data_IF_300250870921
#
_entry.id   IF_300250870921
#
_cell.length_a   1.000
_cell.length_b   1.000
_cell.length_c   1.000
_cell.angle_alpha   90.00
_cell.angle_beta   90.00
_cell.angle_gamma   90.00
#
_symmetry.space_group_name_H-M   'P 1'
#
loop_
_entity.id
_entity.type
_entity.pdbx_description
1 polymer ?
#
# COMPACT_ATOMS: atom_id res chain seq x y z
N UNK A 1 -87.70 -15.36 -109.04
CA UNK A 1 -86.92 -14.06 -108.35
C UNK A 1 -86.71 -15.69 -106.96
N UNK A 2 -85.75 -16.44 -106.88
CA UNK A 2 -85.30 -17.23 -105.62
C UNK A 2 -84.18 -17.25 -105.65
N UNK A 3 -82.92 -16.49 -107.00
CA UNK A 3 -81.53 -16.50 -106.97
C UNK A 3 -80.92 -15.75 -106.05
N UNK A 4 -81.35 -14.62 -105.71
CA UNK A 4 -81.03 -13.51 -104.50
C UNK A 4 -81.05 -13.86 -103.11
N UNK A 5 -81.85 -14.88 -102.50
CA UNK A 5 -81.88 -15.54 -100.96
C UNK A 5 -80.56 -15.86 -100.49
N UNK A 6 -79.58 -16.65 -101.04
CA UNK A 6 -78.01 -17.24 -101.23
C UNK A 6 -76.88 -16.68 -100.37
N UNK A 7 -77.70 -15.11 -100.86
CA UNK A 7 -76.14 -14.39 -100.95
C UNK A 7 -76.61 -13.27 -99.64
N UNK A 8 -78.16 -13.01 -99.32
CA UNK A 8 -78.46 -12.08 -98.37
C UNK A 8 -77.93 -13.30 -97.13
N UNK A 9 -78.59 -14.60 -96.79
CA UNK A 9 -78.27 -15.52 -96.13
C UNK A 9 -77.33 -15.18 -95.78
N UNK A 10 -76.32 -15.66 -96.65
CA UNK A 10 -74.83 -15.62 -96.12
C UNK A 10 -74.06 -14.72 -95.59
N UNK A 11 -74.53 -13.19 -96.09
CA UNK A 11 -74.13 -12.13 -95.42
C UNK A 11 -75.14 -11.97 -93.95
N UNK A 12 -75.90 -12.44 -93.78
CA UNK A 12 -76.40 -12.13 -92.60
C UNK A 12 -76.06 -13.09 -91.74
N UNK A 13 -75.58 -14.09 -91.73
CA UNK A 13 -74.73 -15.42 -91.16
C UNK A 13 -73.58 -14.64 -90.95
N UNK A 14 -72.61 -14.20 -91.60
CA UNK A 14 -71.21 -13.24 -91.54
C UNK A 14 -71.50 -12.34 -90.50
N UNK A 15 -72.26 -11.60 -90.65
CA UNK A 15 -72.71 -10.39 -89.50
C UNK A 15 -72.80 -11.08 -87.95
N UNK A 16 -73.85 -11.98 -88.09
CA UNK A 16 -73.72 -13.00 -86.74
C UNK A 16 -72.37 -13.33 -86.41
N UNK A 17 -71.83 -14.00 -87.13
CA UNK A 17 -70.13 -14.45 -86.61
C UNK A 17 -69.66 -13.42 -86.20
N UNK A 18 -69.56 -11.84 -87.24
CA UNK A 18 -68.96 -11.19 -86.77
C UNK A 18 -69.22 -10.25 -84.98
N UNK A 19 -70.60 -10.40 -85.21
CA UNK A 19 -71.11 -9.83 -83.70
C UNK A 19 -70.69 -10.51 -82.71
N UNK A 20 -70.56 -11.99 -83.02
CA UNK A 20 -70.06 -13.21 -81.69
C UNK A 20 -68.89 -12.64 -81.33
N UNK A 21 -68.25 -12.78 -82.63
CA UNK A 21 -66.70 -12.65 -82.63
C UNK A 21 -66.06 -11.20 -81.52
N UNK A 22 -66.57 -10.29 -81.93
CA UNK A 22 -66.58 -9.04 -81.00
C UNK A 22 -67.29 -8.90 -79.95
N UNK A 23 -68.44 -9.71 -79.14
CA UNK A 23 -68.75 -9.98 -78.23
C UNK A 23 -67.95 -10.91 -76.93
N UNK A 24 -67.35 -11.64 -77.98
CA UNK A 24 -66.00 -12.61 -77.14
C UNK A 24 -64.73 -11.99 -76.80
N UNK A 25 -64.29 -11.18 -78.07
CA UNK A 25 -63.46 -10.13 -77.86
C UNK A 25 -63.45 -9.14 -76.69
N UNK A 26 -64.65 -8.34 -76.39
CA UNK A 26 -65.03 -7.55 -75.56
C UNK A 26 -64.65 -7.85 -74.47
N UNK A 27 -65.72 -9.48 -74.53
CA UNK A 27 -65.58 -10.13 -72.85
C UNK A 27 -64.02 -10.23 -72.51
N UNK A 28 -62.82 -10.74 -73.29
CA UNK A 28 -61.34 -10.98 -72.93
C UNK A 28 -60.93 -9.88 -72.59
N UNK A 29 -60.97 -8.80 -73.08
CA UNK A 29 -60.62 -7.21 -73.01
C UNK A 29 -60.94 -6.98 -71.70
N UNK A 30 -62.56 -6.96 -71.46
CA UNK A 30 -63.08 -6.91 -70.34
C UNK A 30 -62.02 -7.51 -69.31
N UNK A 31 -62.27 -8.84 -69.50
CA UNK A 31 -61.34 -9.88 -68.02
C UNK A 31 -59.91 -9.49 -68.32
N UNK A 32 -58.96 -8.85 -69.29
CA UNK A 32 -57.28 -8.87 -69.47
C UNK A 32 -57.44 -7.23 -68.58
N UNK A 33 -58.80 -6.72 -68.61
CA UNK A 33 -58.21 -4.99 -68.08
C UNK A 33 -58.70 -5.15 -66.48
N UNK A 34 -59.42 -5.97 -66.19
CA UNK A 34 -59.73 -6.49 -64.70
C UNK A 34 -58.47 -7.22 -63.56
N UNK A 35 -58.14 -8.14 -64.78
CA UNK A 35 -56.91 -8.43 -64.21
C UNK A 35 -55.62 -7.50 -63.78
N UNK A 36 -55.42 -6.27 -65.35
CA UNK A 36 -54.41 -5.55 -65.29
C UNK A 36 -54.46 -4.93 -63.84
N UNK A 37 -55.99 -4.49 -63.57
CA UNK A 37 -56.12 -3.20 -62.84
C UNK A 37 -55.61 -4.09 -61.29
N UNK A 38 -56.07 -5.43 -61.01
CA UNK A 38 -55.68 -5.96 -60.05
C UNK A 38 -54.11 -5.83 -59.74
N UNK A 39 -53.24 -6.64 -60.68
CA UNK A 39 -51.91 -6.48 -60.17
C UNK A 39 -51.17 -5.41 -60.09
N UNK A 40 -52.00 -4.06 -61.59
CA UNK A 40 -51.64 -2.84 -60.70
C UNK A 40 -51.80 -2.48 -59.68
N UNK A 41 -52.86 -2.46 -58.96
CA UNK A 41 -53.17 -2.40 -57.49
C UNK A 41 -52.15 -2.98 -56.40
N UNK A 42 -51.92 -4.14 -56.28
CA UNK A 42 -51.00 -5.13 -56.07
C UNK A 42 -49.34 -4.61 -55.86
N UNK A 43 -49.09 -4.17 -56.97
CA UNK A 43 -47.25 -3.67 -57.20
C UNK A 43 -47.47 -2.54 -56.46
N UNK A 44 -48.60 -1.43 -56.39
CA UNK A 44 -48.38 -0.40 -55.47
C UNK A 44 -48.17 -1.13 -54.16
N UNK A 45 -49.32 -1.92 -53.93
CA UNK A 45 -49.22 -2.12 -52.51
C UNK A 45 -47.71 -2.74 -52.31
N UNK A 46 -47.53 -3.62 -52.69
CA UNK A 46 -45.80 -4.14 -52.52
C UNK A 46 -44.54 -3.34 -52.51
N UNK A 47 -44.83 -2.28 -53.45
CA UNK A 47 -43.90 -0.97 -53.87
C UNK A 47 -44.15 0.16 -52.36
N UNK A 48 -45.30 0.06 -52.01
CA UNK A 48 -45.42 0.62 -50.46
C UNK A 48 -44.48 0.19 -49.56
N UNK A 49 -45.05 -1.28 -49.42
CA UNK A 49 -44.25 -2.17 -48.15
C UNK A 49 -42.66 -2.60 -48.45
N UNK A 50 -42.19 -2.41 -50.06
CA UNK A 50 -40.97 -2.20 -49.78
C UNK A 50 -40.22 -1.21 -49.05
N UNK A 51 -40.64 0.41 -49.58
CA UNK A 51 -40.25 1.28 -49.06
C UNK A 51 -40.49 1.55 -47.24
N UNK A 52 -41.88 0.77 -46.83
CA UNK A 52 -41.34 0.52 -45.06
C UNK A 52 -40.35 0.51 -44.67
N UNK A 53 -40.46 -0.99 -45.00
CA UNK A 53 -39.24 -1.76 -44.97
C UNK A 53 -37.86 -1.31 -44.65
N UNK A 54 -37.67 -0.65 -46.30
CA UNK A 54 -36.31 -0.22 -46.30
C UNK A 54 -35.88 1.41 -45.09
N UNK A 55 -37.17 1.72 -45.02
CA UNK A 55 -37.02 2.52 -43.60
C UNK A 55 -36.96 2.21 -42.42
N UNK A 56 -37.60 1.13 -42.15
CA UNK A 56 -37.20 0.26 -40.91
C UNK A 56 -36.09 -0.41 -40.92
N UNK A 57 -35.42 -1.01 -41.57
CA UNK A 57 -34.05 -1.04 -41.96
C UNK A 57 -32.83 0.06 -41.71
N UNK A 58 -33.23 0.61 -42.21
CA UNK A 58 -32.36 2.26 -42.10
C UNK A 58 -32.50 2.83 -40.05
N UNK A 59 -33.56 2.93 -39.61
CA UNK A 59 -33.58 3.37 -38.34
C UNK A 59 -32.65 1.85 -37.76
N UNK A 60 -33.31 0.72 -37.48
CA UNK A 60 -32.69 -0.45 -36.98
C UNK A 60 -30.90 -0.04 -37.09
N UNK A 61 -30.51 -0.05 -38.41
CA UNK A 61 -29.15 0.14 -39.05
C UNK A 61 -28.67 1.09 -37.49
N UNK A 62 -29.17 2.55 -37.55
CA UNK A 62 -28.98 3.58 -36.82
C UNK A 62 -28.51 3.11 -34.90
N UNK A 63 -29.33 2.67 -35.06
CA UNK A 63 -29.47 1.67 -33.79
C UNK A 63 -28.71 1.04 -33.18
N UNK A 64 -28.33 0.32 -34.51
CA UNK A 64 -26.64 -0.93 -34.24
C UNK A 64 -25.78 0.29 -33.89
N UNK A 65 -25.88 1.05 -34.71
CA UNK A 65 -24.73 2.15 -34.69
C UNK A 65 -24.50 3.20 -33.27
N UNK A 66 -25.61 3.02 -33.01
CA UNK A 66 -25.28 4.29 -31.40
C UNK A 66 -25.20 2.79 -30.32
N UNK A 67 -25.96 1.57 -30.39
CA UNK A 67 -25.27 0.49 -29.39
C UNK A 67 -23.94 0.26 -29.76
N UNK A 68 -23.35 0.07 -30.58
CA UNK A 68 -21.96 -0.13 -30.61
C UNK A 68 -20.98 1.16 -30.15
N UNK A 69 -21.11 2.01 -30.23
CA UNK A 69 -20.99 3.28 -30.03
C UNK A 69 -20.78 3.30 -28.03
N UNK A 70 -22.02 3.35 -27.63
CA UNK A 70 -22.14 2.91 -26.20
C UNK A 70 -21.41 1.51 -25.42
N UNK A 71 -21.34 0.38 -26.40
CA UNK A 71 -20.40 -0.55 -26.27
C UNK A 71 -19.24 -0.03 -26.04
N UNK A 72 -18.22 0.56 -26.93
CA UNK A 72 -17.62 1.19 -26.82
C UNK A 72 -16.86 1.89 -25.64
N UNK A 73 -18.08 3.04 -24.89
CA UNK A 73 -17.75 3.73 -24.05
C UNK A 73 -17.40 2.92 -22.83
N UNK A 74 -18.46 2.11 -22.95
CA UNK A 74 -18.68 1.11 -21.90
C UNK A 74 -17.10 0.35 -21.34
N UNK A 75 -17.10 -0.43 -22.64
CA UNK A 75 -15.58 -0.80 -22.54
C UNK A 75 -13.99 0.43 -22.40
N UNK A 76 -14.33 1.88 -22.41
CA UNK A 76 -13.41 2.68 -21.58
C UNK A 76 -13.43 2.66 -20.52
N UNK A 77 -14.83 2.94 -19.91
CA UNK A 77 -15.15 2.83 -18.41
C UNK A 77 -14.07 2.05 -18.19
N UNK A 78 -14.34 0.84 -18.19
CA UNK A 78 -14.29 -0.68 -17.43
C UNK A 78 -12.95 -0.62 -17.53
N UNK A 79 -11.97 -0.16 -18.47
CA UNK A 79 -10.56 -0.19 -18.68
C UNK A 79 -10.32 0.81 -17.73
N UNK A 80 -10.74 1.96 -17.19
CA UNK A 80 -10.57 3.02 -16.76
C UNK A 80 -10.27 2.50 -15.08
N UNK A 81 -11.29 2.59 -14.78
CA UNK A 81 -11.84 1.72 -13.74
C UNK A 81 -10.57 0.64 -13.00
N UNK A 82 -10.16 -0.68 -14.32
CA UNK A 82 -9.57 -1.17 -13.56
C UNK A 82 -8.28 -0.61 -13.61
N UNK A 83 -7.73 0.30 -14.19
CA UNK A 83 -6.55 0.96 -13.81
C UNK A 83 -6.80 1.81 -12.75
N UNK A 84 -7.77 2.31 -12.24
CA UNK A 84 -7.95 2.96 -10.60
C UNK A 84 -7.80 2.15 -9.53
N UNK A 85 -8.87 0.74 -10.04
CA UNK A 85 -8.42 -0.38 -8.79
C UNK A 85 -7.14 -0.86 -8.74
N UNK A 86 -6.26 -0.92 -9.68
CA UNK A 86 -4.95 -1.35 -9.95
C UNK A 86 -3.69 0.09 -9.47
N UNK A 87 -4.11 0.37 -9.43
CA UNK A 87 -3.64 1.59 -8.33
C UNK A 87 -3.95 2.30 -6.94
N UNK A 88 -4.90 2.11 -6.87
CA UNK A 88 -5.02 1.30 -5.40
C UNK A 88 -4.91 0.30 -4.57
N UNK A 89 -5.22 -0.98 -5.20
CA UNK A 89 -4.33 -2.08 -4.64
C UNK A 89 -2.94 -1.89 -4.69
N UNK A 90 -1.98 -0.90 -5.38
CA UNK A 90 -0.50 -1.12 -5.64
C UNK A 90 -0.14 -0.48 -3.97
N UNK A 91 -1.15 0.72 -3.29
CA UNK A 91 -0.27 1.16 -2.61
C UNK A 91 -0.52 1.28 -1.59
N UNK A 92 -2.16 0.64 -1.29
CA UNK A 92 -2.98 0.93 -0.30
C UNK A 92 -2.14 -0.94 0.80
N UNK A 93 -2.13 -2.00 0.09
CA UNK A 93 -1.85 -3.26 -0.02
C UNK A 93 -0.40 -3.25 1.17
N UNK A 94 0.74 -2.85 0.37
CA UNK A 94 2.05 -2.39 1.27
C UNK A 94 1.91 -1.77 2.50
N UNK A 95 1.08 -0.55 2.45
CA UNK A 95 0.73 -0.10 3.86
C UNK A 95 -0.07 -1.13 4.51
N UNK A 96 -0.58 -1.14 3.99
CA UNK A 96 -1.28 -2.24 4.91
C UNK A 96 -0.89 -3.30 5.99
N UNK A 97 0.20 -3.87 5.14
CA UNK A 97 1.25 -4.86 5.28
C UNK A 97 2.04 -4.83 6.72
N UNK A 98 2.63 -3.30 5.76
CA UNK A 98 3.44 -3.18 7.00
C UNK A 98 2.67 -2.63 8.67
N UNK A 99 1.73 -2.04 7.91
CA UNK A 99 0.85 -2.05 9.88
C UNK A 99 0.51 -3.12 9.97
N UNK A 100 0.00 -4.29 9.66
CA UNK A 100 -0.22 -5.38 9.97
C UNK A 100 1.10 -5.57 11.13
N UNK A 101 2.50 -5.46 10.34
CA UNK A 101 3.71 -6.23 10.53
C UNK A 101 4.10 -5.35 12.50
N UNK A 102 3.93 -3.86 12.51
CA UNK A 102 4.08 -2.89 13.33
C UNK A 102 2.63 -3.35 14.81
N UNK A 103 1.83 -3.79 13.80
CA UNK A 103 0.66 -4.19 15.19
C UNK A 103 0.74 -5.53 15.95
N UNK A 104 1.89 -6.88 14.66
CA UNK A 104 2.03 -7.72 15.84
C UNK A 104 3.24 -7.50 16.54
N UNK A 105 4.39 -6.37 16.17
CA UNK A 105 5.25 -6.22 17.22
C UNK A 105 5.03 -5.30 18.19
N UNK A 106 3.17 -4.37 18.59
CA UNK A 106 2.76 -4.45 19.37
C UNK A 106 2.28 -5.42 20.49
N UNK A 107 1.70 -5.84 20.03
CA UNK A 107 1.04 -7.64 20.63
C UNK A 107 2.28 -7.95 20.90
N UNK A 108 3.07 -8.11 20.68
CA UNK A 108 4.69 -9.12 21.16
C UNK A 108 5.19 -8.34 22.63
N UNK A 109 5.00 -7.15 22.42
CA UNK A 109 5.84 -6.38 23.54
C UNK A 109 4.24 -6.03 24.24
N UNK A 110 3.20 -6.51 24.27
CA UNK A 110 2.08 -6.31 25.45
C UNK A 110 2.32 -8.18 26.07
N UNK A 111 2.18 -8.92 25.29
CA UNK A 111 2.45 -10.09 25.92
C UNK A 111 3.50 -10.48 26.83
N UNK A 112 5.05 -10.00 26.44
CA UNK A 112 5.40 -9.85 27.41
C UNK A 112 5.66 -9.06 28.35
N UNK A 113 4.23 -7.93 28.06
CA UNK A 113 4.25 -6.74 29.54
C UNK A 113 3.34 -7.90 30.46
N UNK A 114 2.45 -8.63 30.00
CA UNK A 114 1.39 -9.25 30.92
C UNK A 114 2.18 -10.48 31.09
N UNK A 115 2.88 -10.82 30.93
CA UNK A 115 3.93 -12.91 31.51
C UNK A 115 2.96 -13.11 30.67
N UNK A 116 2.20 -13.43 29.80
CA UNK A 116 1.18 -13.88 28.49
C UNK A 116 2.16 -14.64 27.85
N UNK A 117 2.97 -15.52 28.19
CA UNK A 117 4.38 -16.11 27.27
C UNK A 117 3.70 -17.25 26.28
N UNK A 118 2.70 -17.75 26.82
CA UNK A 118 1.83 -18.44 25.80
C UNK A 118 1.18 -18.00 24.30
N UNK A 119 0.38 -16.14 24.75
CA UNK A 119 0.46 -15.85 23.27
C UNK A 119 1.54 -15.23 22.80
N UNK A 120 2.88 -14.86 23.22
CA UNK A 120 3.72 -14.65 22.52
C UNK A 120 4.60 -15.38 22.08
N UNK A 121 4.46 -17.07 22.44
CA UNK A 121 4.75 -18.19 22.20
C UNK A 121 4.19 -18.54 20.36
N UNK A 122 3.33 -17.76 20.03
CA UNK A 122 2.34 -18.19 18.72
C UNK A 122 3.03 -17.09 18.25
N UNK A 123 3.72 -16.00 18.22
CA UNK A 123 4.29 -14.61 17.60
C UNK A 123 5.32 -15.65 16.85
N UNK A 124 6.17 -16.22 17.23
CA UNK A 124 7.32 -16.99 17.09
C UNK A 124 7.24 -17.62 15.51
N UNK A 125 8.75 -17.59 14.85
CA UNK A 125 9.00 -17.98 13.57
C UNK A 125 9.33 -19.32 13.95
N UNK A 126 9.60 -20.30 13.11
CA UNK A 126 9.63 -21.79 13.77
C UNK A 126 11.39 -21.44 13.91
N UNK A 127 11.96 -20.78 13.42
CA UNK A 127 13.53 -21.16 13.42
C UNK A 127 13.92 -19.54 14.30
N UNK A 128 13.50 -19.17 14.71
CA UNK A 128 13.39 -18.08 15.77
C UNK A 128 14.75 -17.89 16.72
N UNK A 129 15.79 -16.78 16.14
CA UNK A 129 16.52 -16.97 17.21
C UNK A 129 16.61 -15.42 18.43
N UNK A 130 16.85 -15.94 19.55
CA UNK A 130 16.81 -15.32 19.95
C UNK A 130 18.21 -15.28 21.54
N UNK A 131 18.39 -13.83 22.37
CA UNK A 131 19.23 -13.68 23.27
C UNK A 131 18.13 -12.74 24.69
N UNK A 132 18.96 -13.44 26.03
CA UNK A 132 18.71 -12.73 27.04
C UNK A 132 20.10 -12.68 27.44
N UNK A 133 20.28 -10.99 28.23
CA UNK A 133 21.11 -10.74 28.88
C UNK A 133 20.58 -10.46 30.34
N UNK A 134 21.13 -11.05 31.22
CA UNK A 134 20.97 -10.89 33.14
C UNK A 134 22.40 -10.07 33.94
N UNK A 135 22.53 -8.97 33.87
CA UNK A 135 24.21 -8.40 33.90
C UNK A 135 25.37 -9.04 33.36
N UNK A 136 25.89 -10.13 33.79
CA UNK A 136 26.80 -11.04 33.12
C UNK A 136 26.69 -12.16 32.60
N UNK A 137 25.15 -12.60 32.94
CA UNK A 137 24.69 -14.15 32.26
C UNK A 137 24.54 -13.62 31.26
N UNK A 138 24.76 -14.48 30.38
CA UNK A 138 23.82 -14.35 28.54
C UNK A 138 23.69 -15.90 28.31
N UNK A 139 22.37 -16.28 27.74
CA UNK A 139 21.80 -16.85 26.87
C UNK A 139 21.43 -17.02 25.55
N UNK A 140 21.51 -18.06 24.80
CA UNK A 140 20.85 -17.86 23.48
C UNK A 140 20.22 -18.87 23.17
N UNK A 141 18.80 -18.80 22.42
CA UNK A 141 17.79 -20.19 22.29
C UNK A 141 17.69 -20.21 20.19
N UNK A 142 16.85 -20.95 20.31
CA UNK A 142 16.24 -21.37 18.77
C UNK A 142 15.17 -22.21 19.43
N UNK A 143 13.92 -21.21 18.80
CA UNK A 143 12.54 -22.40 19.15
C UNK A 143 11.79 -22.41 20.59
N UNK A 144 10.64 -22.62 20.71
CA UNK A 144 10.06 -23.40 21.90
C UNK A 144 10.40 -23.25 22.85
N UNK A 145 11.23 -22.54 23.82
CA UNK A 145 11.91 -22.65 24.72
C UNK A 145 11.52 -20.40 25.55
N UNK A 146 11.35 -19.71 25.21
CA UNK A 146 10.89 -18.79 25.60
C UNK A 146 10.59 -18.70 26.97
N UNK A 147 9.81 -19.14 27.17
CA UNK A 147 9.14 -19.50 28.33
C UNK A 147 9.95 -19.99 29.71
N UNK A 148 10.29 -21.00 29.16
CA UNK A 148 11.71 -21.64 30.66
C UNK A 148 12.59 -20.76 30.63
N UNK A 149 13.54 -20.07 29.63
CA UNK A 149 14.23 -19.23 29.58
C UNK A 149 13.75 -17.96 30.40
N UNK A 150 12.66 -17.10 29.73
CA UNK A 150 12.26 -16.35 30.89
C UNK A 150 12.18 -16.73 32.57
N UNK A 151 11.34 -17.79 32.89
CA UNK A 151 11.68 -18.13 33.45
C UNK A 151 12.77 -18.28 34.73
N UNK A 152 13.82 -19.30 33.86
CA UNK A 152 14.90 -18.96 34.19
C UNK A 152 16.03 -17.68 34.98
N UNK A 153 15.73 -17.06 34.02
CA UNK A 153 16.12 -15.68 34.09
C UNK A 153 16.13 -14.52 35.08
N UNK A 154 14.41 -14.64 35.06
CA UNK A 154 13.73 -13.76 35.70
C UNK A 154 12.44 -14.56 36.74
N UNK A 155 12.66 -15.50 37.06
CA UNK A 155 12.20 -16.40 38.09
C UNK A 155 10.81 -15.91 39.17
N UNK A 156 9.75 -15.51 37.99
CA UNK A 156 8.48 -14.95 38.34
C UNK A 156 7.95 -15.28 39.53
N UNK A 157 7.37 -14.25 40.48
CA UNK A 157 6.16 -13.78 40.07
C UNK A 157 6.07 -12.38 39.63
N UNK A 158 5.76 -11.17 39.46
CA UNK A 158 5.30 -9.68 39.45
C UNK A 158 6.27 -9.10 38.53
N UNK A 159 6.58 -9.77 37.27
CA UNK A 159 7.49 -8.27 36.76
C UNK A 159 6.01 -7.58 36.19
N UNK A 160 5.69 -6.33 36.93
CA UNK A 160 5.08 -5.37 36.27
C UNK A 160 5.80 -4.96 35.34
N UNK A 161 6.61 -4.78 34.26
CA UNK A 161 7.29 -4.17 33.13
C UNK A 161 6.23 -3.23 32.97
N UNK A 162 6.63 -1.99 32.54
CA UNK A 162 6.46 -1.26 32.03
C UNK A 162 7.54 -0.68 30.78
N UNK A 163 6.66 -0.94 29.55
CA UNK A 163 7.12 -0.19 27.82
C UNK A 163 7.10 1.33 28.11
N UNK A 164 7.72 2.19 28.56
CA UNK A 164 7.52 3.45 28.66
C UNK A 164 7.90 4.31 27.20
N UNK A 165 8.53 3.04 26.20
CA UNK A 165 8.93 4.06 24.69
C UNK A 165 9.43 3.12 24.15
N UNK A 166 8.48 2.89 23.01
CA UNK A 166 8.24 1.80 21.87
C UNK A 166 8.28 2.58 20.58
N UNK A 167 9.32 2.02 19.81
CA UNK A 167 9.33 2.25 18.73
C UNK A 167 9.17 0.92 17.50
N UNK A 168 8.39 1.06 16.97
CA UNK A 168 7.85 -0.13 15.77
C UNK A 168 8.01 0.40 14.49
N UNK A 169 8.53 -0.35 13.03
CA UNK A 169 8.97 0.35 11.93
C UNK A 169 8.86 -1.10 11.05
N UNK A 170 8.15 -0.68 9.66
CA UNK A 170 8.17 -2.06 8.78
C UNK A 170 9.09 -1.54 7.65
N UNK A 171 9.58 -2.47 6.82
CA UNK A 171 10.24 -1.88 5.70
C UNK A 171 10.16 -3.17 5.17
N UNK A 172 9.43 -3.19 3.57
CA UNK A 172 9.28 -4.40 2.91
C UNK A 172 8.45 -5.64 3.80
N UNK A 173 9.16 -7.02 3.77
CA UNK A 173 8.53 -7.88 4.23
C UNK A 173 9.26 -7.84 6.12
N UNK A 174 9.67 -6.79 6.63
CA UNK A 174 10.76 -6.86 7.73
C UNK A 174 9.92 -5.68 8.43
N UNK A 175 9.38 -5.86 10.10
CA UNK A 175 9.41 -5.12 10.74
C UNK A 175 10.14 -5.30 12.36
N UNK A 176 10.95 -4.04 12.82
CA UNK A 176 11.47 -3.95 13.57
C UNK A 176 10.79 -3.16 14.94
N UNK A 177 11.35 -3.86 15.56
CA UNK A 177 10.59 -3.16 17.18
C UNK A 177 12.01 -3.21 18.10
N UNK A 178 11.87 -2.20 18.75
CA UNK A 178 12.92 -1.56 19.84
C UNK A 178 12.50 -1.00 21.23
N UNK A 179 12.07 -1.86 22.18
CA UNK A 179 11.65 -0.93 23.46
C UNK A 179 12.53 -1.13 24.62
N UNK A 180 12.31 0.16 25.41
CA UNK A 180 12.51 0.32 26.71
C UNK A 180 11.70 -0.29 27.82
N UNK A 181 12.47 -0.91 28.98
CA UNK A 181 11.28 -1.54 29.48
C UNK A 181 12.10 -1.72 31.02
N UNK A 182 11.61 -1.09 32.09
CA UNK A 182 11.29 -1.08 33.78
C UNK A 182 10.96 -2.52 34.03
N UNK A 183 11.13 -3.64 34.95
CA UNK A 183 10.31 -4.43 35.70
C UNK A 183 10.94 -4.60 37.03
N UNK A 184 10.04 -5.23 37.76
CA UNK A 184 11.05 -5.48 39.30
C UNK A 184 11.39 -6.61 39.03
N UNK A 185 12.47 -6.98 39.81
CA UNK A 185 13.39 -8.05 39.92
C UNK A 185 13.60 -8.44 41.54
N UNK A 186 14.28 -9.89 41.96
CA UNK A 186 14.48 -9.99 43.19
C UNK A 186 16.21 -10.11 43.12
N UNK A 187 16.73 -9.49 43.91
CA UNK A 187 17.93 -9.78 43.95
C UNK A 187 18.68 -10.54 44.98
N UNK A 188 20.15 -10.94 44.67
CA UNK A 188 20.72 -11.82 45.75
C UNK A 188 20.41 -12.00 47.34
N UNK A 189 19.54 -11.09 47.46
CA UNK A 189 19.24 -10.75 49.32
C UNK A 189 17.46 -10.54 49.17
N UNK A 190 16.64 -11.25 48.22
CA UNK A 190 15.44 -11.63 48.49
C UNK A 190 14.63 -10.39 48.42
N UNK A 191 15.32 -9.13 48.02
CA UNK A 191 14.62 -7.37 48.03
C UNK A 191 14.11 -7.76 46.44
N UNK A 192 13.43 -6.55 46.47
CA UNK A 192 12.64 -6.00 45.62
C UNK A 192 13.42 -4.94 44.68
N UNK A 193 14.03 -5.09 43.70
CA UNK A 193 14.80 -4.06 43.17
C UNK A 193 14.54 -3.84 41.43
N UNK A 194 14.03 -2.61 41.43
CA UNK A 194 13.95 -2.01 39.57
C UNK A 194 15.26 -2.43 38.58
N UNK A 195 14.69 -3.24 37.92
CA UNK A 195 15.80 -3.46 36.66
C UNK A 195 15.75 -2.59 35.63
N UNK A 196 16.44 -2.69 34.42
CA UNK A 196 16.17 -2.17 33.11
C UNK A 196 16.56 -2.66 32.04
N UNK A 197 16.09 -2.48 30.85
CA UNK A 197 16.75 -2.94 30.00
C UNK A 197 15.81 -2.43 28.38
N UNK A 198 16.51 -3.11 27.40
CA UNK A 198 16.47 -3.02 25.79
C UNK A 198 16.10 -4.08 25.49
N UNK A 199 14.67 -3.84 24.63
CA UNK A 199 14.31 -4.85 24.09
C UNK A 199 14.39 -4.44 22.65
N UNK A 200 15.24 -5.38 21.96
CA UNK A 200 15.28 -5.64 20.60
C UNK A 200 14.76 -6.49 19.72
N UNK A 201 13.64 -6.90 18.93
CA UNK A 201 13.20 -7.57 18.17
C UNK A 201 12.91 -7.23 16.31
N UNK A 202 13.10 -8.48 16.00
CA UNK A 202 12.56 -8.30 14.42
C UNK A 202 11.86 -9.44 14.12
N UNK A 203 10.70 -8.76 12.84
CA UNK A 203 9.50 -10.04 12.68
C UNK A 203 9.45 -10.24 11.40
N UNK A 204 9.48 -11.10 10.65
CA UNK A 204 9.42 -11.36 9.26
C UNK A 204 8.11 -11.66 8.67
N UNK A 205 7.61 -11.26 7.56
CA UNK A 205 6.30 -11.41 7.03
C UNK A 205 6.56 -13.04 6.34
N UNK A 206 6.05 -13.82 7.00
CA UNK A 206 5.90 -15.35 6.55
C UNK A 206 4.76 -15.88 5.48
N UNK A 207 3.73 -15.04 5.35
CA UNK A 207 2.78 -14.84 4.23
C UNK A 207 1.74 -13.59 4.46
N UNK A 208 1.13 -12.69 3.28
CA UNK A 208 0.23 -11.93 3.67
C UNK A 208 -0.40 -11.88 4.50
N UNK A 209 -0.32 -11.06 5.88
CA UNK A 209 -1.11 -10.78 7.08
C UNK A 209 -0.78 -11.41 8.06
N UNK A 210 0.84 -12.52 7.92
CA UNK A 210 1.04 -13.14 8.81
C UNK A 210 2.16 -12.93 9.16
N UNK A 211 2.81 -12.22 10.23
CA UNK A 211 3.95 -11.95 11.04
C UNK A 211 4.53 -12.44 11.91
N UNK A 212 5.79 -12.88 11.52
CA UNK A 212 6.14 -14.08 12.67
C UNK A 212 7.63 -12.88 13.53
N UNK A 213 8.02 -13.58 14.74
CA UNK A 213 9.34 -12.72 15.27
C UNK A 213 10.35 -14.10 14.90
N UNK A 214 11.23 -13.44 14.23
CA UNK A 214 12.75 -13.85 13.67
C UNK A 214 13.56 -13.74 14.82
N UNK A 215 14.04 -12.64 15.09
CA UNK A 215 14.94 -12.71 16.24
C UNK A 215 14.22 -11.37 17.26
N UNK A 216 14.77 -12.42 18.76
CA UNK A 216 14.74 -10.97 19.87
C UNK A 216 15.88 -11.48 20.74
N UNK A 217 16.11 -9.65 21.22
CA UNK A 217 17.05 -9.58 21.66
C UNK A 217 16.59 -9.19 23.13
N UNK A 218 17.16 -9.16 24.66
CA UNK A 218 16.93 -8.58 25.76
C UNK A 218 18.00 -8.45 26.15
N UNK A 219 18.14 -6.78 26.41
CA UNK A 219 19.29 -6.77 27.37
C UNK A 219 18.99 -5.91 28.60
N UNK A 220 20.03 -6.08 29.64
CA UNK A 220 19.82 -5.71 31.14
C UNK A 220 21.22 -5.18 31.31
N UNK A 221 21.07 -4.15 30.17
CA UNK A 221 22.33 -3.67 30.19
C UNK A 221 22.59 -1.95 30.60
N UNK A 222 21.16 -1.71 31.49
CA UNK A 222 20.81 -0.37 31.72
C UNK A 222 20.84 -0.12 33.14
N UNK A 223 21.43 1.26 33.83
CA UNK A 223 20.70 1.61 35.28
C UNK A 223 19.42 2.43 35.11
N UNK A 224 19.00 2.62 36.27
CA UNK A 224 18.24 3.66 35.70
C UNK A 224 18.65 5.34 35.57
N UNK A 225 20.03 5.79 35.72
CA UNK A 225 20.32 7.00 35.55
C UNK A 225 20.55 6.86 33.59
N UNK A 226 21.41 5.60 32.94
CA UNK A 226 21.31 5.24 31.52
C UNK A 226 20.20 5.20 31.08
N UNK A 227 18.91 4.39 31.66
CA UNK A 227 17.68 4.66 31.49
C UNK A 227 16.77 5.40 30.89
N UNK A 228 16.94 6.88 32.03
CA UNK A 228 16.38 8.10 31.85
C UNK A 228 17.12 8.50 30.94
N UNK A 229 18.64 8.62 30.39
CA UNK A 229 19.23 9.67 29.21
C UNK A 229 18.44 8.83 27.97
N UNK A 230 18.37 7.14 27.60
CA UNK A 230 17.94 6.53 26.78
C UNK A 230 16.42 6.91 26.59
N UNK A 231 15.44 7.24 27.45
CA UNK A 231 14.17 7.49 27.54
C UNK A 231 14.09 9.40 26.96
N UNK A 232 15.00 10.21 27.42
CA UNK A 232 14.91 11.43 26.74
C UNK A 232 15.35 11.21 25.30
N UNK A 233 16.21 10.09 25.09
CA UNK A 233 16.53 10.06 23.78
C UNK A 233 15.70 9.60 22.42
N UNK A 234 15.08 8.50 23.19
CA UNK A 234 13.16 8.04 22.53
C UNK A 234 12.48 9.67 22.02
N UNK A 235 12.27 10.16 23.40
CA UNK A 235 11.64 11.26 23.25
C UNK A 235 11.62 12.44 22.14
N UNK A 236 13.04 12.61 22.42
CA UNK A 236 13.95 13.47 21.37
C UNK A 236 13.84 12.95 19.88
N UNK A 237 13.81 11.70 19.79
CA UNK A 237 13.81 10.94 18.64
C UNK A 237 12.40 11.26 17.77
N UNK A 238 11.18 10.78 18.83
CA UNK A 238 10.25 10.44 18.28
C UNK A 238 9.40 12.37 18.05
N UNK A 239 10.13 12.78 18.92
CA UNK A 239 9.81 14.91 18.63
C UNK A 239 10.63 14.85 17.21
N UNK A 240 11.45 14.50 16.56
CA UNK A 240 12.06 15.22 15.50
C UNK A 240 11.23 14.39 14.36
N UNK A 241 10.72 13.13 14.50
CA UNK A 241 9.86 12.53 13.53
C UNK A 241 8.65 13.10 13.77
N UNK A 242 8.08 14.31 13.82
CA UNK A 242 6.86 14.92 14.07
C UNK A 242 6.81 16.24 13.78
N UNK A 243 8.58 16.73 13.27
CA UNK A 243 8.43 17.85 12.92
C UNK A 243 7.88 18.25 11.00
N UNK A 244 7.76 19.49 11.19
CA UNK A 244 7.83 19.54 9.54
C UNK A 244 9.09 20.97 9.89
N UNK A 245 9.28 21.18 8.25
CA UNK A 245 10.57 22.17 7.84
C UNK A 245 10.62 23.07 8.89
N UNK A 246 10.02 24.09 9.42
CA UNK A 246 10.40 25.16 9.88
C UNK A 246 11.05 24.60 11.74
N UNK A 247 10.29 23.25 12.39
CA UNK A 247 11.09 22.54 13.39
C UNK A 247 12.88 22.08 13.15
N UNK A 248 12.68 21.58 12.03
CA UNK A 248 14.25 20.99 11.65
C UNK A 248 14.94 21.30 12.24
N UNK A 249 15.24 22.93 11.82
CA UNK A 249 16.59 23.76 12.72
C UNK A 249 16.72 23.40 14.22
N UNK A 250 15.64 23.29 15.16
CA UNK A 250 15.60 23.14 16.34
C UNK A 250 16.56 21.95 17.05
N UNK A 251 16.04 20.97 16.26
CA UNK A 251 16.91 19.91 16.44
C UNK A 251 17.96 19.30 16.16
N UNK A 252 18.16 19.47 14.96
CA UNK A 252 19.51 19.16 13.85
C UNK A 252 20.65 20.20 14.25
N UNK A 253 20.56 21.37 15.00
CA UNK A 253 21.58 21.91 15.17
C UNK A 253 21.58 22.41 16.83
N UNK A 254 21.04 21.42 17.43
CA UNK A 254 20.82 21.02 19.11
C UNK A 254 21.31 22.37 20.04
N UNK A 255 21.56 22.81 20.86
CA UNK A 255 22.00 24.07 21.88
C UNK A 255 23.38 24.22 21.40
N UNK A 256 24.26 23.62 20.66
CA UNK A 256 26.00 23.36 20.84
C UNK A 256 26.89 23.57 19.72
N UNK A 257 26.51 22.81 18.67
CA UNK A 257 27.14 22.83 17.44
C UNK A 257 27.46 23.58 16.80
N UNK A 258 28.84 23.76 15.87
CA UNK A 258 29.09 24.99 15.66
C UNK A 258 28.46 25.28 14.12
N UNK A 259 28.64 24.10 13.79
CA UNK A 259 28.41 23.30 12.35
C UNK A 259 27.46 22.12 11.87
N UNK A 260 26.38 22.14 11.36
CA UNK A 260 25.56 20.91 10.85
C UNK A 260 25.50 20.54 9.55
N UNK A 261 26.46 18.83 9.41
CA UNK A 261 27.03 18.11 8.39
C UNK A 261 25.64 17.49 8.04
N UNK A 262 25.58 17.70 6.20
CA UNK A 262 24.24 17.11 5.42
C UNK A 262 25.02 16.41 4.25
N UNK A 263 25.32 14.96 3.99
CA UNK A 263 26.01 14.27 3.45
C UNK A 263 25.31 13.41 2.17
N UNK A 264 24.41 14.68 1.80
CA UNK A 264 23.51 13.77 0.87
C UNK A 264 23.35 15.02 -0.38
N UNK A 265 23.81 14.45 -1.69
CA UNK A 265 23.24 15.02 -2.91
C UNK A 265 24.02 16.42 -3.21
N UNK A 266 23.30 17.38 -3.74
CA UNK A 266 23.42 18.06 -4.12
C UNK A 266 23.74 19.33 -2.70
N UNK A 267 23.33 18.96 -1.67
CA UNK A 267 23.41 19.82 -0.30
C UNK A 267 24.92 19.37 0.64
N UNK A 268 25.48 18.14 -0.06
CA UNK A 268 26.70 17.89 1.06
C UNK A 268 27.46 18.99 1.21
N UNK A 269 27.46 19.26 2.57
CA UNK A 269 28.40 20.29 3.56
C UNK A 269 28.70 20.50 4.65
N UNK A 270 29.23 21.07 5.37
CA UNK A 270 29.37 21.54 6.96
C UNK A 270 28.35 22.93 6.51
N UNK A 271 27.62 22.93 7.42
CA UNK A 271 26.23 24.22 7.30
C UNK A 271 26.59 24.82 8.78
N UNK A 272 27.07 26.36 8.62
CA UNK A 272 27.03 26.39 10.05
C UNK A 272 25.14 27.05 10.46
N UNK A 273 24.34 27.34 11.38
CA UNK A 273 23.12 27.28 11.94
C UNK A 273 22.89 28.19 10.91
N UNK A 274 22.79 29.29 10.28
CA UNK A 274 22.57 30.36 8.95
C UNK A 274 22.67 29.53 8.16
N UNK A 275 23.63 29.12 7.66
CA UNK A 275 23.47 28.00 6.31
C UNK A 275 22.81 27.42 6.22
N UNK A 276 22.67 26.43 6.94
CA UNK A 276 21.65 25.43 6.98
C UNK A 276 19.80 26.09 6.95
N UNK A 277 19.53 27.23 7.61
CA UNK A 277 18.11 27.69 7.26
C UNK A 277 18.37 28.07 6.07
N UNK A 278 19.52 28.73 5.29
CA UNK A 278 19.04 29.04 4.00
C UNK A 278 19.02 27.79 2.98
N UNK A 279 19.56 26.28 2.92
CA UNK A 279 19.15 25.29 2.51
C UNK A 279 17.65 25.42 2.94
N UNK A 280 17.44 25.02 4.01
CA UNK A 280 16.12 24.36 4.36
C UNK A 280 14.96 25.45 3.45
N UNK A 281 15.24 26.58 3.23
CA UNK A 281 14.33 27.59 3.16
C UNK A 281 14.07 26.95 1.36
N UNK A 282 15.16 26.34 0.61
CA UNK A 282 14.84 26.01 -0.43
C UNK A 282 14.03 24.25 0.01
N UNK A 283 13.94 23.94 0.75
CA UNK A 283 12.94 22.78 0.88
C UNK A 283 11.59 22.74 0.91
N UNK A 284 10.86 21.75 0.29
CA UNK A 284 8.99 21.99 0.11
C UNK A 284 8.42 20.90 1.11
N UNK A 285 9.30 19.88 1.52
CA UNK A 285 9.28 18.76 2.54
C UNK A 285 10.25 17.87 3.08
N UNK A 286 10.14 18.06 4.52
CA UNK A 286 10.99 17.27 5.32
C UNK A 286 11.01 16.73 5.86
N UNK A 287 10.67 14.99 5.75
CA UNK A 287 10.21 14.01 6.12
C UNK A 287 11.68 13.38 7.23
N UNK A 288 11.30 12.64 8.16
CA UNK A 288 12.82 11.34 9.01
C UNK A 288 11.49 10.49 9.09
N UNK A 289 11.66 9.36 8.36
CA UNK A 289 10.79 7.80 8.65
C UNK A 289 12.02 6.87 8.89
N UNK A 290 11.93 6.81 10.89
CA UNK A 290 12.92 5.63 11.29
C UNK A 290 12.82 4.08 10.35
N UNK A 291 13.62 4.01 10.03
CA UNK A 291 13.27 1.99 9.98
C UNK A 291 14.35 1.46 10.87
N UNK A 292 15.23 1.95 11.86
CA UNK A 292 16.11 1.05 12.57
C UNK A 292 16.56 1.66 13.35
N UNK A 293 17.30 0.94 14.66
CA UNK A 293 17.75 1.56 16.11
C UNK A 293 18.64 1.10 16.98
N UNK A 294 19.41 1.29 17.42
CA UNK A 294 20.25 0.36 17.78
C UNK A 294 20.90 1.58 19.08
N UNK A 295 21.10 0.88 20.68
CA UNK A 295 21.48 1.63 21.73
C UNK A 295 22.69 0.67 22.25
N UNK A 296 23.61 1.44 22.12
CA UNK A 296 25.00 0.91 22.99
C UNK A 296 25.27 1.72 24.28
N UNK A 297 25.51 1.07 25.43
CA UNK A 297 25.94 1.91 26.48
C UNK A 297 27.41 1.94 26.89
N UNK A 298 28.35 2.29 27.09
CA UNK A 298 29.40 2.67 27.66
C UNK A 298 29.32 3.40 28.60
N UNK A 299 29.48 2.65 29.86
CA UNK A 299 29.92 3.65 31.12
C UNK A 299 28.95 4.63 31.74
N UNK A 300 28.64 6.02 31.68
CA UNK A 300 27.73 6.76 31.99
C UNK A 300 27.26 7.50 30.38
N UNK A 301 27.46 6.75 29.35
CA UNK A 301 27.51 7.57 28.31
C UNK A 301 26.02 6.00 27.63
N UNK A 302 25.27 7.03 26.92
CA UNK A 302 24.63 6.13 25.58
C UNK A 302 25.07 6.27 24.50
N UNK A 303 25.03 5.46 23.51
CA UNK A 303 25.11 5.94 22.06
C UNK A 303 23.94 5.20 21.30
N UNK A 304 23.11 6.30 21.05
CA UNK A 304 21.94 6.36 19.98
C UNK A 304 21.96 6.08 18.67
N UNK A 305 22.07 5.07 18.13
CA UNK A 305 22.26 5.31 16.83
C UNK A 305 20.82 4.89 15.65
N UNK A 306 20.53 6.17 14.76
CA UNK A 306 18.84 6.02 14.52
C UNK A 306 19.26 6.18 12.82
N UNK A 307 18.27 5.32 12.00
CA UNK A 307 18.59 4.93 10.62
C UNK A 307 17.25 5.48 10.50
N UNK A 308 17.52 6.37 9.23
CA UNK A 308 16.13 7.22 8.52
C UNK A 308 16.34 7.33 7.48
N UNK A 309 14.83 7.16 6.43
CA UNK A 309 14.70 7.62 5.35
C UNK A 309 14.28 9.28 4.96
N UNK A 310 15.48 9.77 4.83
CA UNK A 310 14.80 11.50 4.54
C UNK A 310 14.29 11.89 3.11
N UNK A 311 12.81 12.53 3.18
CA UNK A 311 13.08 12.84 2.09
C UNK A 311 12.90 14.20 1.88
N UNK A 312 13.36 14.81 1.18
CA UNK A 312 14.11 16.26 0.62
C UNK A 312 12.78 16.65 -0.41
N UNK A 313 11.79 17.54 -0.61
CA UNK A 313 11.18 17.84 -1.58
C UNK A 313 10.24 16.52 -2.42
N UNK A 314 10.06 16.71 -3.82
CA UNK A 314 8.87 16.14 -4.12
C UNK A 314 9.33 14.70 -4.64
N UNK A 315 10.64 14.41 -4.41
CA UNK A 315 10.95 12.81 -5.12
C UNK A 315 11.99 12.30 -5.41
N UNK A 316 12.98 12.99 -3.84
CA UNK A 316 14.17 12.01 -3.75
C UNK A 316 14.03 11.39 -2.31
N UNK A 317 14.09 10.26 -1.96
CA UNK A 317 14.30 9.73 -0.42
C UNK A 317 15.98 9.01 -0.05
N UNK A 318 16.23 9.79 0.51
CA UNK A 318 17.70 9.24 1.03
C UNK A 318 17.50 8.53 2.28
N UNK A 319 18.21 7.08 2.40
CA UNK A 319 19.02 6.45 3.88
C UNK A 319 20.16 7.38 4.29
N UNK A 320 19.34 7.50 5.65
CA UNK A 320 20.47 8.10 6.73
C UNK A 320 20.47 7.75 7.58
N UNK A 321 21.68 7.89 8.58
CA UNK A 321 21.94 7.23 9.92
C UNK A 321 22.06 8.96 10.37
N UNK A 322 21.45 8.90 11.78
CA UNK A 322 21.92 10.16 12.76
C UNK A 322 22.36 9.41 14.04
N UNK A 323 23.13 9.81 14.35
CA UNK A 323 24.06 9.30 15.89
C UNK A 323 24.06 10.41 16.51
N UNK A 324 23.10 9.77 18.13
CA UNK A 324 22.89 10.48 19.58
C UNK A 324 23.54 10.13 20.83
N UNK A 325 24.53 10.64 20.18
CA UNK A 325 25.69 10.16 21.57
C UNK A 325 25.07 11.21 22.62
N UNK A 326 24.27 10.68 24.01
CA UNK A 326 24.47 11.23 25.28
C UNK A 326 24.85 10.69 26.26
N UNK A 327 25.47 11.90 26.75
CA UNK A 327 26.76 11.56 27.90
C UNK A 327 26.16 12.15 29.28
N UNK A 328 25.84 11.45 30.44
CA UNK A 328 25.55 12.24 31.60
C UNK A 328 26.88 12.88 31.97
N UNK A 329 26.77 14.45 32.11
CA UNK A 329 27.40 15.39 32.64
C UNK A 329 27.17 15.18 34.12
N UNK A 330 28.68 16.17 34.82
CA UNK A 330 28.88 15.33 36.28
C UNK A 330 27.75 16.33 36.99
N UNK A 331 27.33 16.95 36.54
CA UNK A 331 25.77 17.46 37.14
C UNK A 331 24.23 16.76 37.12
N UNK A 332 24.80 16.03 36.47
CA UNK A 332 23.75 14.91 36.23
C UNK A 332 22.86 15.30 35.20
N UNK A 333 23.12 16.57 34.38
CA UNK A 333 22.24 16.76 33.09
C UNK A 333 22.95 15.91 32.34
N UNK A 334 21.75 15.38 30.91
CA UNK A 334 22.39 14.68 29.82
C UNK A 334 22.87 16.00 28.85
N UNK A 335 24.12 15.52 28.00
CA UNK A 335 24.90 16.22 26.97
C UNK A 335 23.84 15.77 25.69
N UNK A 336 23.41 16.19 25.04
CA UNK A 336 23.02 14.73 23.58
C UNK A 336 24.10 16.31 22.55
N UNK A 337 25.08 15.12 21.75
CA UNK A 337 25.29 15.44 20.89
C UNK A 337 25.09 14.47 19.67
N UNK A 338 24.86 15.21 18.51
CA UNK A 338 24.24 14.78 17.29
C UNK A 338 25.40 14.87 16.19
N UNK A 339 25.93 13.51 15.42
CA UNK A 339 27.10 13.43 15.21
C UNK A 339 26.96 12.66 13.51
N UNK A 340 26.46 13.54 12.25
CA UNK A 340 26.74 12.88 10.82
C UNK A 340 25.49 12.35 10.53
N UNK A 341 25.12 13.21 9.73
CA UNK A 341 23.77 12.38 8.69
C UNK A 341 24.69 11.67 7.61
N UNK A 342 24.91 10.62 7.50
CA UNK A 342 25.72 9.88 6.42
C UNK A 342 25.02 9.08 5.33
N UNK A 343 24.92 9.77 3.92
CA UNK A 343 24.31 8.55 3.37
C UNK A 343 24.32 7.49 3.19
N UNK A 344 23.77 6.52 3.07
CA UNK A 344 24.06 5.09 3.39
C UNK A 344 22.98 4.57 1.99
N UNK A 345 23.69 3.77 0.97
CA UNK A 345 23.04 2.58 0.10
C UNK A 345 22.07 1.79 1.26
N UNK A 346 20.71 1.88 0.68
CA UNK A 346 19.41 0.75 0.95
C UNK A 346 19.69 -0.22 1.08
N UNK A 347 20.83 -0.90 0.31
CA UNK A 347 21.07 -2.09 0.47
C UNK A 347 22.22 -2.27 1.21
N UNK A 348 23.23 -2.06 1.94
CA UNK A 348 24.08 -1.45 2.70
C UNK A 348 23.94 -1.35 3.94
N UNK A 349 22.63 -0.84 4.45
CA UNK A 349 21.75 -1.36 5.14
C UNK A 349 21.14 -2.72 5.93
N UNK A 350 20.55 -3.41 4.55
CA UNK A 350 20.06 -4.94 4.28
C UNK A 350 20.97 -5.67 4.56
N UNK A 351 21.99 -5.85 3.87
CA UNK A 351 23.11 -6.68 3.82
C UNK A 351 23.83 -6.56 5.09
N UNK A 352 23.85 -5.26 6.40
CA UNK A 352 24.46 -5.01 7.68
C UNK A 352 23.66 -5.39 8.60
N UNK A 353 22.37 -5.37 8.18
CA UNK A 353 21.27 -6.01 9.74
C UNK A 353 21.96 -7.34 10.17
N UNK A 354 22.45 -8.24 9.46
CA UNK A 354 22.14 -9.76 9.66
C UNK A 354 24.30 -9.90 10.64
N UNK A 355 24.85 -9.17 9.98
CA UNK A 355 25.90 -8.55 10.90
C UNK A 355 25.92 -7.85 12.14
N UNK A 356 24.57 -6.90 11.97
CA UNK A 356 24.94 -6.31 13.31
C UNK A 356 24.03 -6.97 14.48
N UNK A 357 23.53 -7.77 14.23
CA UNK A 357 22.45 -8.91 14.99
C UNK A 357 23.46 -10.29 15.45
N UNK A 358 24.76 -10.15 14.61
CA UNK A 358 25.72 -11.20 14.98
C UNK A 358 26.73 -10.95 15.72
#
# INVERSE_FOLDING_TARGET
MKSNLIPVLLFVVIIIAVAAIGAVLNSEISSANSKYSTIYTDYKTLNSSYFTLLSEYNTLSNEYKELLSNYSYAVTDHNDLLSILNSVNSTDTTNLEMEKGIGSGWESMEYLQSGNINSLETLLASNVTGFLSKGTTNGTFSSKTIGAMFSEFYGYPVISSSFPQIYISSSGNITYGVALFQYHDINTSNALVNSYGVMEESLIQISPGIWKIDHIYIYNILNSSTFSLAESGFNYLNSISELDVAGVNQYIIGQLPSYVYIGFSSYEGNYTPTQFDSVLSTVKSFTITPFYFNISVVSNSIEITYYANISIGNSTTYTASINLSAELQPDGLPEVTSTVMTAIPYSTVENNIDTIFS
#
